data_IF_238788548205
#
_entry.id   IF_238788548205
#
_cell.length_a   1.000
_cell.length_b   1.000
_cell.length_c   1.000
_cell.angle_alpha   90.00
_cell.angle_beta   90.00
_cell.angle_gamma   90.00
#
_symmetry.space_group_name_H-M   'P 1'
#
loop_
_entity.id
_entity.type
_entity.pdbx_description
1 polymer ?
#
# COMPACT_ATOMS: atom_id res chain seq x y z
N UNK A 1 -50.65 37.55 16.94
CA UNK A 1 -50.78 36.53 15.56
C UNK A 1 -49.55 36.53 15.24
N UNK A 2 -48.76 35.17 15.82
CA UNK A 2 -47.37 34.99 14.98
C UNK A 2 -47.60 34.68 13.52
N UNK A 3 -46.98 35.15 12.60
CA UNK A 3 -46.46 34.06 11.14
C UNK A 3 -46.34 32.83 11.16
N UNK A 4 -47.39 31.62 10.72
CA UNK A 4 -46.72 30.43 10.38
C UNK A 4 -45.50 30.69 9.34
N UNK A 5 -44.40 31.17 9.36
CA UNK A 5 -43.75 31.13 8.93
C UNK A 5 -42.92 29.59 8.19
N UNK A 6 -43.48 29.18 7.08
CA UNK A 6 -42.84 28.17 6.33
C UNK A 6 -42.02 27.13 7.53
N UNK A 7 -42.03 26.47 8.52
CA UNK A 7 -40.89 25.17 8.86
C UNK A 7 -40.73 23.96 7.26
N UNK A 8 -41.18 23.99 6.31
CA UNK A 8 -41.24 23.56 5.42
C UNK A 8 -39.60 24.23 4.41
N UNK A 9 -39.77 25.39 4.77
CA UNK A 9 -38.52 26.18 3.89
C UNK A 9 -37.34 25.90 4.57
N UNK A 10 -37.53 25.64 6.25
CA UNK A 10 -36.47 25.49 6.89
C UNK A 10 -35.99 24.52 7.01
N UNK A 11 -37.04 23.64 6.77
CA UNK A 11 -36.09 21.81 6.65
C UNK A 11 -35.66 21.61 5.23
N UNK A 12 -36.26 22.65 4.48
CA UNK A 12 -34.91 22.46 3.14
C UNK A 12 -34.17 22.63 3.10
N UNK A 13 -34.26 24.32 3.80
CA UNK A 13 -32.59 24.92 3.73
C UNK A 13 -31.58 24.22 4.79
N UNK A 14 -32.53 23.22 5.75
CA UNK A 14 -31.23 22.50 6.89
C UNK A 14 -31.01 21.12 5.74
N UNK A 15 -31.39 20.88 5.10
CA UNK A 15 -31.16 19.86 4.22
C UNK A 15 -30.50 19.90 3.04
N UNK A 16 -30.56 21.13 2.26
CA UNK A 16 -29.93 21.66 1.66
C UNK A 16 -28.11 22.25 1.88
N UNK A 17 -28.25 22.42 3.23
CA UNK A 17 -27.13 22.84 4.10
C UNK A 17 -26.27 21.64 4.77
N UNK A 18 -26.87 20.88 5.19
CA UNK A 18 -26.57 19.06 5.21
C UNK A 18 -25.85 18.56 3.96
N UNK A 19 -26.53 18.65 3.22
CA UNK A 19 -26.00 18.02 2.00
C UNK A 19 -25.48 18.87 1.19
N UNK A 20 -24.70 20.15 1.68
CA UNK A 20 -23.87 21.03 1.16
C UNK A 20 -22.53 20.50 2.32
N UNK A 21 -22.63 20.14 3.67
CA UNK A 21 -21.83 19.99 4.72
C UNK A 21 -20.97 18.67 4.21
N UNK A 22 -21.40 17.95 3.19
CA UNK A 22 -20.65 16.88 2.80
C UNK A 22 -19.19 17.34 1.90
N UNK A 23 -19.12 18.63 1.27
CA UNK A 23 -18.08 18.90 0.60
C UNK A 23 -17.33 20.56 1.71
N UNK A 24 -17.18 19.55 2.86
CA UNK A 24 -15.97 20.55 3.62
C UNK A 24 -14.68 20.97 3.23
N UNK A 25 -13.93 21.76 2.78
CA UNK A 25 -12.58 21.72 2.40
C UNK A 25 -11.24 20.92 3.18
N UNK A 26 -10.42 19.65 2.39
CA UNK A 26 -10.19 20.62 1.35
C UNK A 26 -10.36 19.82 0.09
N UNK A 27 -11.20 18.97 -0.23
CA UNK A 27 -11.90 18.31 -1.53
C UNK A 27 -12.47 19.40 -2.29
N UNK A 28 -11.64 20.49 -3.02
CA UNK A 28 -11.90 21.46 -3.86
C UNK A 28 -11.42 21.12 -5.08
N UNK A 29 -11.12 20.16 -5.55
CA UNK A 29 -10.53 20.06 -7.11
C UNK A 29 -11.25 19.38 -7.99
N UNK A 30 -12.15 19.36 -9.22
CA UNK A 30 -12.25 18.41 -10.07
C UNK A 30 -11.94 17.55 -10.33
N UNK A 31 -12.56 16.44 -10.85
CA UNK A 31 -12.33 15.49 -11.42
C UNK A 31 -10.75 15.54 -12.49
N UNK A 32 -9.36 15.54 -12.72
CA UNK A 32 -8.71 15.63 -13.75
C UNK A 32 -9.24 14.59 -14.60
N UNK A 33 -8.35 14.99 -16.22
CA UNK A 33 -8.43 14.67 -17.38
C UNK A 33 -7.58 14.77 -18.47
N UNK A 34 -6.41 14.10 -19.38
CA UNK A 34 -5.68 14.32 -20.15
C UNK A 34 -4.45 14.21 -18.97
N UNK A 35 -4.27 13.31 -18.01
CA UNK A 35 -3.06 12.98 -16.72
C UNK A 35 -2.30 12.32 -17.26
N UNK A 36 -2.85 11.16 -18.78
CA UNK A 36 -2.01 10.22 -19.02
C UNK A 36 -1.75 10.45 -20.27
N UNK A 37 -0.65 9.81 -21.37
CA UNK A 37 0.89 9.77 -20.41
C UNK A 37 1.31 11.17 -19.30
N UNK A 38 1.83 10.55 -18.00
CA UNK A 38 2.11 11.26 -16.96
C UNK A 38 3.13 12.56 -17.32
N UNK A 39 2.86 13.83 -17.02
CA UNK A 39 3.46 14.82 -17.41
C UNK A 39 3.04 16.10 -16.27
N UNK A 40 3.86 17.05 -16.67
CA UNK A 40 3.39 18.49 -15.43
C UNK A 40 3.89 18.43 -14.32
N UNK A 41 3.15 19.16 -13.35
CA UNK A 41 3.99 19.24 -12.03
C UNK A 41 4.15 18.29 -10.64
N UNK A 42 2.80 17.23 -11.42
CA UNK A 42 2.65 16.25 -10.41
C UNK A 42 3.61 14.49 -11.21
N UNK A 43 4.22 14.97 -12.10
CA UNK A 43 5.02 13.81 -12.48
C UNK A 43 6.68 14.19 -11.83
N UNK A 44 6.98 12.93 -11.42
CA UNK A 44 8.60 13.42 -10.98
C UNK A 44 9.38 12.41 -11.23
N UNK A 45 9.14 11.67 -12.51
CA UNK A 45 9.94 10.59 -13.39
C UNK A 45 9.44 9.29 -13.21
N UNK A 46 10.19 8.46 -14.17
CA UNK A 46 9.79 7.05 -14.57
C UNK A 46 10.45 6.76 -13.81
N UNK A 47 10.20 5.30 -13.07
CA UNK A 47 10.57 4.28 -11.81
C UNK A 47 11.44 3.20 -12.58
N UNK A 48 12.72 3.13 -12.33
CA UNK A 48 13.34 2.06 -12.72
C UNK A 48 13.09 0.40 -12.47
N UNK A 49 13.39 -0.16 -13.22
CA UNK A 49 13.47 -1.64 -13.19
C UNK A 49 14.45 -2.54 -13.30
N UNK A 50 14.35 -3.46 -12.53
CA UNK A 50 15.05 -4.54 -11.68
C UNK A 50 14.57 -5.88 -12.10
N UNK A 51 15.63 -6.54 -12.13
CA UNK A 51 15.23 -8.18 -12.25
C UNK A 51 15.74 -8.30 -10.85
N UNK A 52 15.20 -9.59 -9.94
CA UNK A 52 15.51 -9.77 -8.86
C UNK A 52 15.22 -11.60 -9.06
N UNK A 53 16.33 -12.01 -9.04
CA UNK A 53 16.61 -13.73 -9.20
C UNK A 53 15.94 -14.41 -8.18
N UNK A 54 14.82 -15.35 -7.94
CA UNK A 54 14.78 -15.64 -7.16
C UNK A 54 15.55 -16.95 -7.17
N UNK A 55 16.00 -17.49 -7.86
CA UNK A 55 17.17 -19.04 -7.98
C UNK A 55 18.40 -18.47 -7.22
N UNK A 56 18.54 -17.23 -6.84
CA UNK A 56 19.97 -16.83 -5.80
C UNK A 56 19.52 -17.41 -4.59
N UNK A 57 20.75 -17.41 -3.99
CA UNK A 57 20.84 -17.55 -2.34
C UNK A 57 19.72 -16.36 -1.85
N UNK A 58 18.88 -16.06 -0.68
CA UNK A 58 18.09 -15.06 -0.58
C UNK A 58 19.16 -13.48 -0.01
N UNK A 59 20.14 -14.11 0.66
CA UNK A 59 21.30 -12.71 0.65
C UNK A 59 21.89 -12.35 -0.46
N UNK A 60 21.59 -12.54 -1.59
CA UNK A 60 22.00 -12.08 -2.66
C UNK A 60 21.15 -11.35 -3.49
N UNK A 61 19.66 -12.16 -3.24
CA UNK A 61 18.64 -11.53 -4.53
C UNK A 61 18.79 -9.76 -4.71
N UNK A 62 18.86 -9.22 -3.59
CA UNK A 62 18.95 -7.79 -3.75
C UNK A 62 20.04 -6.83 -4.20
N UNK A 63 21.15 -7.62 -4.35
CA UNK A 63 22.89 -7.12 -4.55
C UNK A 63 22.62 -5.51 -5.59
N UNK A 64 21.95 -6.52 -6.44
CA UNK A 64 22.17 -5.00 -8.12
C UNK A 64 21.29 -4.49 -7.02
N UNK A 65 20.02 -4.51 -7.00
CA UNK A 65 19.28 -2.94 -6.71
C UNK A 65 19.67 -2.17 -5.39
N UNK A 66 19.97 -2.77 -4.40
CA UNK A 66 21.00 -2.27 -3.46
C UNK A 66 22.47 -1.44 -3.64
N UNK A 67 22.78 -2.36 -4.45
CA UNK A 67 23.91 -1.21 -4.90
C UNK A 67 24.19 -0.26 -6.11
N UNK A 68 22.98 -0.18 -6.17
CA UNK A 68 22.91 0.87 -7.30
C UNK A 68 21.99 2.05 -6.37
N UNK A 69 20.89 1.74 -5.35
CA UNK A 69 20.46 2.55 -4.62
C UNK A 69 21.17 2.52 -3.16
N UNK A 70 22.57 2.56 -2.94
CA UNK A 70 22.78 2.86 -1.73
C UNK A 70 23.32 3.97 -1.20
N UNK A 71 23.23 4.92 -1.94
CA UNK A 71 23.69 6.14 -1.33
C UNK A 71 21.47 6.82 -0.91
N UNK A 72 21.23 6.07 -1.73
CA UNK A 72 19.71 6.66 -1.09
C UNK A 72 19.14 5.96 0.08
N UNK A 73 19.49 4.89 -0.23
CA UNK A 73 18.90 3.86 1.44
C UNK A 73 19.67 4.55 2.49
N UNK A 74 21.33 4.68 2.45
CA UNK A 74 21.74 5.30 3.77
C UNK A 74 21.00 6.98 3.93
N UNK A 75 20.80 7.69 3.19
CA UNK A 75 20.30 9.10 2.89
C UNK A 75 18.93 8.59 4.02
N UNK A 76 17.88 8.11 3.41
CA UNK A 76 16.32 7.43 4.34
C UNK A 76 16.94 7.07 5.89
N UNK A 77 17.60 6.02 5.62
CA UNK A 77 18.18 5.31 7.33
C UNK A 77 18.78 6.76 7.92
N UNK A 78 19.53 7.53 7.71
CA UNK A 78 19.86 8.67 8.06
C UNK A 78 18.97 9.50 8.99
N UNK A 79 18.05 9.96 7.87
CA UNK A 79 16.71 10.65 8.02
C UNK A 79 16.14 9.93 9.23
N UNK A 80 15.85 8.58 9.24
CA UNK A 80 15.30 7.83 10.59
C UNK A 80 15.61 7.89 11.63
N UNK A 81 17.08 8.16 11.60
CA UNK A 81 18.17 8.28 12.85
C UNK A 81 18.01 9.89 13.50
N UNK A 82 17.95 10.78 12.67
CA UNK A 82 17.83 12.04 13.03
C UNK A 82 16.21 12.71 13.71
N UNK A 83 15.57 11.93 12.69
CA UNK A 83 14.49 12.34 13.68
C UNK A 83 13.95 11.28 14.64
N UNK A 84 14.17 10.09 14.92
CA UNK A 84 14.49 9.45 16.14
C UNK A 84 15.11 10.03 17.61
N UNK A 85 16.62 10.66 17.37
CA UNK A 85 17.37 11.44 17.86
C UNK A 85 16.70 12.82 18.35
N UNK A 86 15.71 13.08 17.49
CA UNK A 86 14.65 14.72 18.08
C UNK A 86 13.69 14.24 18.69
N UNK A 87 13.16 12.82 18.84
CA UNK A 87 12.10 12.31 19.71
C UNK A 87 12.92 12.20 20.95
N UNK A 88 14.02 11.46 20.93
CA UNK A 88 14.38 10.50 22.06
C UNK A 88 16.07 10.93 21.86
N UNK A 89 16.26 12.22 22.48
CA UNK A 89 17.52 12.77 22.31
C UNK A 89 18.52 12.07 23.40
N UNK A 90 17.96 10.97 24.20
CA UNK A 90 19.14 10.33 24.73
C UNK A 90 19.75 8.81 24.42
N UNK A 91 19.55 8.82 22.95
CA UNK A 91 20.15 7.75 22.50
C UNK A 91 19.56 6.57 22.79
N UNK A 92 18.77 6.62 23.56
CA UNK A 92 18.06 4.96 23.93
C UNK A 92 17.51 4.34 22.55
N UNK A 93 17.02 4.88 21.78
CA UNK A 93 16.14 4.55 20.70
C UNK A 93 16.99 4.21 19.82
N UNK A 94 18.46 4.41 19.49
CA UNK A 94 19.49 4.15 18.62
C UNK A 94 19.51 2.76 19.25
N UNK A 95 20.18 3.01 20.41
CA UNK A 95 20.56 1.63 21.00
C UNK A 95 19.84 0.40 21.11
N UNK A 96 18.66 0.30 21.46
CA UNK A 96 17.40 -0.33 21.00
C UNK A 96 17.66 -0.88 19.55
N UNK A 97 17.56 -0.16 18.33
CA UNK A 97 17.36 -0.73 16.76
C UNK A 97 18.88 -1.24 17.20
N UNK A 98 20.24 -0.73 17.61
CA UNK A 98 21.50 -1.32 16.94
C UNK A 98 21.66 -2.95 18.11
N UNK A 99 21.44 -2.65 18.76
CA UNK A 99 21.67 -3.96 19.98
C UNK A 99 20.01 -5.14 19.56
N UNK A 100 19.09 -4.49 19.86
CA UNK A 100 17.96 -5.65 19.99
C UNK A 100 17.15 -5.99 18.68
N UNK A 101 17.54 -5.05 18.12
CA UNK A 101 16.40 -5.51 16.48
C UNK A 101 17.25 -6.24 15.64
N UNK A 102 18.65 -6.42 15.61
CA UNK A 102 19.15 -7.65 14.52
C UNK A 102 19.18 -9.01 15.71
N UNK A 103 18.39 -9.42 16.72
CA UNK A 103 18.00 -10.35 16.94
C UNK A 103 16.58 -11.00 16.68
N UNK A 104 15.73 -9.86 16.57
CA UNK A 104 14.79 -10.09 15.42
C UNK A 104 14.67 -10.78 14.42
N UNK A 105 15.83 -10.35 13.51
CA UNK A 105 15.72 -11.44 12.02
C UNK A 105 15.95 -12.33 12.11
N UNK A 106 16.53 -13.26 13.26
CA UNK A 106 16.62 -14.28 13.47
C UNK A 106 14.79 -15.35 13.60
N UNK A 107 14.09 -14.33 13.95
CA UNK A 107 12.50 -14.67 14.06
C UNK A 107 11.72 -14.47 12.91
N UNK A 108 12.27 -13.28 11.61
CA UNK A 108 11.74 -13.63 10.96
C UNK A 108 11.63 -15.15 9.42
N UNK A 109 10.96 -15.13 9.17
CA UNK A 109 10.56 -16.62 8.91
C UNK A 109 11.54 -15.88 7.16
N UNK A 110 11.88 -17.30 7.09
CA UNK A 110 12.79 -17.62 5.31
C UNK A 110 11.70 -17.46 3.56
N UNK A 111 12.05 -16.72 3.17
CA UNK A 111 13.61 -16.02 2.81
C UNK A 111 13.88 -14.57 3.13
N UNK A 112 12.76 -13.81 4.27
CA UNK A 112 12.83 -12.77 4.30
C UNK A 112 14.13 -12.28 5.00
N UNK A 113 14.70 -13.32 6.21
CA UNK A 113 15.68 -12.91 6.75
C UNK A 113 16.79 -13.07 6.31
N UNK A 114 16.84 -13.80 5.22
CA UNK A 114 18.46 -13.85 4.78
C UNK A 114 18.57 -12.72 3.43
N UNK A 115 17.39 -12.29 3.20
CA UNK A 115 17.16 -10.89 2.53
C UNK A 115 17.70 -9.42 3.00
N UNK A 116 17.40 -9.77 4.12
CA UNK A 116 16.98 -8.58 4.78
C UNK A 116 18.91 -8.36 5.33
N UNK A 117 19.52 -9.70 5.75
CA UNK A 117 20.86 -9.71 6.03
C UNK A 117 21.80 -9.38 4.76
N UNK A 118 21.01 -9.56 3.41
CA UNK A 118 21.94 -9.26 2.17
C UNK A 118 22.10 -8.05 2.22
N UNK A 119 20.46 -7.23 2.66
CA UNK A 119 20.67 -5.94 2.04
C UNK A 119 21.64 -5.09 2.93
N UNK A 120 21.92 -5.72 4.25
CA UNK A 120 22.42 -4.56 4.86
C UNK A 120 23.97 -5.04 4.88
N UNK A 121 24.35 -6.33 4.12
CA UNK A 121 25.98 -6.80 3.90
C UNK A 121 25.97 -5.75 3.25
N UNK A 122 25.20 -5.22 1.59
CA UNK A 122 25.56 -4.91 0.66
C UNK A 122 25.39 -3.24 0.95
N UNK A 123 24.40 -2.69 1.60
CA UNK A 123 24.68 -0.84 1.57
C UNK A 123 25.32 -0.97 2.85
N UNK A 124 25.78 -1.51 3.86
CA UNK A 124 26.49 -0.92 5.13
C UNK A 124 25.78 -0.45 5.64
N UNK A 125 24.70 -0.56 5.37
CA UNK A 125 23.58 -0.28 6.58
C UNK A 125 23.88 -1.19 8.05
N UNK A 126 23.36 -0.63 9.25
CA UNK A 126 23.31 -1.54 10.11
C UNK A 126 22.21 -2.65 10.69
N UNK A 127 22.41 -4.16 10.52
CA UNK A 127 21.36 -5.00 10.64
C UNK A 127 20.23 -4.28 11.19
N UNK A 128 20.32 -4.32 12.29
CA UNK A 128 18.76 -3.50 13.07
C UNK A 128 18.05 -2.00 12.79
N UNK A 129 18.58 -1.50 11.59
CA UNK A 129 18.21 -0.17 10.71
C UNK A 129 17.14 -1.14 9.26
N UNK A 130 17.89 -1.94 9.07
CA UNK A 130 17.41 -2.46 7.79
C UNK A 130 16.09 -2.90 8.19
N UNK A 131 16.05 -3.89 9.32
CA UNK A 131 15.21 -4.60 10.32
C UNK A 131 14.22 -3.45 10.21
N UNK A 132 14.27 -2.45 10.93
CA UNK A 132 13.64 -1.31 11.79
C UNK A 132 12.78 -0.73 10.32
N UNK A 133 13.19 -0.24 8.60
CA UNK A 133 12.91 -0.08 8.10
C UNK A 133 12.17 -1.05 7.45
N UNK A 134 12.16 -2.39 7.48
CA UNK A 134 11.30 -3.31 7.06
C UNK A 134 9.86 -3.44 8.21
N UNK A 135 10.19 -3.38 9.08
CA UNK A 135 9.15 -3.01 10.35
C UNK A 135 8.21 -1.76 9.99
N UNK A 136 8.80 -0.55 9.42
CA UNK A 136 8.22 0.43 9.19
C UNK A 136 7.05 0.81 8.25
N UNK A 137 6.85 -0.35 7.29
CA UNK A 137 5.88 -0.54 6.77
C UNK A 137 5.22 -1.02 6.64
N UNK A 138 4.92 -1.71 8.43
CA UNK A 138 3.71 -2.37 8.79
C UNK A 138 2.94 -1.71 9.63
N UNK A 139 3.07 -0.25 9.99
CA UNK A 139 2.30 0.86 10.71
C UNK A 139 2.61 2.40 10.24
N UNK A 140 2.81 2.55 9.19
CA UNK A 140 2.99 3.72 8.79
C UNK A 140 2.54 4.12 7.67
N UNK A 141 1.27 3.05 6.41
CA UNK A 141 0.41 3.28 5.10
C UNK A 141 -0.67 4.30 5.28
N UNK A 142 -0.77 4.93 4.05
CA UNK A 142 -2.13 5.90 3.52
C UNK A 142 -1.85 5.29 2.04
N UNK A 143 -2.97 4.76 1.67
CA UNK A 143 -3.38 4.28 0.71
C UNK A 143 -4.65 4.50 -0.34
N UNK A 144 -4.77 4.41 -1.34
CA UNK A 144 -6.14 4.35 -2.34
C UNK A 144 -5.98 2.96 -3.54
N UNK A 145 -6.38 2.13 -3.46
CA UNK A 145 -6.84 1.02 -4.55
C UNK A 145 -7.71 1.24 -4.88
N UNK A 146 -8.04 0.39 -6.22
CA UNK A 146 -9.17 0.31 -7.12
C UNK A 146 -9.41 -0.76 -7.82
N UNK A 147 -10.37 -1.98 -8.40
CA UNK A 147 -10.16 -2.67 -9.26
C UNK A 147 -11.72 -2.05 -10.06
N UNK A 148 -11.27 -1.72 -11.28
CA UNK A 148 -12.75 -2.10 -11.92
C UNK A 148 -12.43 -2.72 -13.49
N UNK A 149 -13.95 -2.64 -14.04
CA UNK A 149 -14.23 -3.76 -14.76
C UNK A 149 -14.78 -2.84 -15.87
N UNK A 150 -14.17 -2.92 -17.16
CA UNK A 150 -14.71 -2.19 -18.22
C UNK A 150 -16.08 -2.70 -18.88
N UNK A 151 -16.48 -2.10 -19.88
CA UNK A 151 -17.74 -3.33 -20.56
C UNK A 151 -17.85 -4.33 -21.38
N UNK A 152 -16.40 -4.60 -21.50
CA UNK A 152 -15.54 -5.98 -22.52
C UNK A 152 -15.72 -6.86 -21.22
N UNK A 153 -15.72 -6.53 -19.96
CA UNK A 153 -14.83 -7.83 -18.80
C UNK A 153 -13.73 -7.32 -18.50
N UNK A 154 -12.61 -6.78 -19.74
CA UNK A 154 -11.19 -6.13 -18.87
C UNK A 154 -11.43 -5.79 -17.40
N UNK A 155 -10.44 -6.15 -16.51
CA UNK A 155 -9.77 -5.65 -15.90
C UNK A 155 -8.72 -4.62 -15.23
N UNK A 156 -8.87 -3.89 -14.23
CA UNK A 156 -8.15 -2.19 -14.55
C UNK A 156 -7.99 -2.38 -12.65
N UNK A 157 -6.47 -2.58 -12.65
CA UNK A 157 -6.31 -2.44 -11.07
C UNK A 157 -5.26 -1.48 -10.85
N UNK A 158 -5.73 -0.34 -10.18
CA UNK A 158 -4.79 0.92 -9.86
C UNK A 158 -5.13 1.40 -8.60
N UNK A 159 -3.79 2.08 -8.07
CA UNK A 159 -3.71 2.44 -6.83
C UNK A 159 -2.60 3.47 -6.45
N UNK A 160 -2.93 4.24 -5.25
CA UNK A 160 -2.13 5.78 -4.42
C UNK A 160 -0.75 4.60 -3.06
N UNK A 161 0.27 4.99 -3.46
CA UNK A 161 0.92 4.84 -2.45
C UNK A 161 0.99 5.77 -1.49
N UNK A 162 0.49 6.39 -0.75
CA UNK A 162 1.25 7.49 0.30
C UNK A 162 1.63 6.68 1.77
N UNK A 163 3.08 7.32 1.84
CA UNK A 163 3.87 6.95 2.89
C UNK A 163 5.31 7.71 3.12
N UNK A 164 5.17 7.48 4.74
CA UNK A 164 6.28 8.98 5.07
C UNK A 164 5.78 9.54 5.87
N UNK A 165 4.25 9.70 6.03
CA UNK A 165 3.08 10.95 6.09
C UNK A 165 3.57 11.12 7.97
N UNK A 166 3.52 12.35 8.64
CA UNK A 166 3.68 12.93 9.44
C UNK A 166 5.09 12.46 10.22
N UNK A 167 6.02 12.36 9.68
CA UNK A 167 7.51 12.26 10.12
C UNK A 167 8.71 12.98 9.22
N UNK A 168 8.94 14.29 10.21
CA UNK A 168 9.73 15.40 10.14
C UNK A 168 8.90 16.20 9.19
N UNK A 169 8.38 17.50 9.70
CA UNK A 169 8.03 18.67 8.34
C UNK A 169 9.21 19.68 8.09
N UNK A 170 9.31 19.06 6.84
CA UNK A 170 10.40 20.38 5.86
C UNK A 170 8.89 21.96 6.09
N UNK A 171 9.60 23.12 7.07
CA UNK A 171 9.15 23.94 6.73
C UNK A 171 8.93 24.79 5.10
N UNK A 172 10.18 24.51 4.87
CA UNK A 172 10.66 25.42 3.38
C UNK A 172 10.24 24.84 2.81
N UNK A 173 10.17 23.71 1.99
CA UNK A 173 9.32 22.64 0.77
C UNK A 173 7.91 22.42 1.44
N UNK A 174 7.52 22.36 2.70
CA UNK A 174 5.91 21.69 2.36
C UNK A 174 5.53 20.26 2.56
N UNK A 175 6.76 19.92 2.55
CA UNK A 175 6.71 18.24 2.26
C UNK A 175 6.99 17.34 3.84
N UNK A 176 7.00 16.02 3.80
CA UNK A 176 7.53 15.00 5.20
C UNK A 176 8.79 14.70 4.45
N UNK A 177 9.60 15.02 5.24
CA UNK A 177 10.81 14.32 5.33
C UNK A 177 11.31 12.48 4.82
N UNK A 178 10.45 12.46 5.71
CA UNK A 178 10.47 10.74 5.05
C UNK A 178 9.90 10.42 3.50
N UNK A 179 8.95 10.88 3.29
CA UNK A 179 7.85 10.72 2.30
C UNK A 179 8.60 11.06 1.12
N UNK A 180 9.91 12.20 0.81
CA UNK A 180 10.60 12.93 0.31
C UNK A 180 12.18 11.71 -0.05
N UNK A 181 12.60 11.05 0.82
CA UNK A 181 13.43 10.33 1.22
C UNK A 181 12.74 8.64 0.56
N UNK A 182 12.21 8.46 0.57
CA UNK A 182 11.43 7.75 -0.30
C UNK A 182 11.11 7.26 -1.66
N UNK A 183 11.00 8.67 -2.26
CA UNK A 183 10.88 8.44 -3.44
C UNK A 183 12.12 8.19 -4.67
N UNK A 184 13.32 7.89 -4.27
CA UNK A 184 14.19 7.77 -4.89
C UNK A 184 14.40 6.46 -4.85
N UNK A 185 13.75 5.68 -3.86
CA UNK A 185 13.98 4.36 -3.12
C UNK A 185 12.73 3.63 -4.28
N UNK A 186 12.16 4.01 -4.88
CA UNK A 186 10.38 3.46 -5.59
C UNK A 186 11.35 2.89 -6.88
N UNK A 187 11.14 1.55 -6.84
CA UNK A 187 11.74 0.75 -7.71
C UNK A 187 10.58 -0.44 -8.61
N UNK A 188 10.59 -0.52 -9.86
CA UNK A 188 10.45 -1.72 -10.41
C UNK A 188 11.00 -2.71 -10.05
N UNK A 189 9.92 -3.80 -9.87
CA UNK A 189 10.86 -5.26 -9.55
C UNK A 189 10.07 -6.15 -10.34
N UNK A 190 10.88 -7.01 -11.45
CA UNK A 190 10.33 -8.39 -12.11
C UNK A 190 11.32 -9.60 -11.30
N UNK A 191 10.78 -9.88 -10.40
CA UNK A 191 10.83 -11.23 -9.88
C UNK A 191 11.06 -12.73 -10.78
N UNK A 192 12.11 -13.11 -10.95
CA UNK A 192 12.62 -14.29 -11.99
C UNK A 192 13.19 -15.31 -11.40
N UNK A 193 12.22 -16.98 -11.58
CA UNK A 193 12.60 -17.94 -11.31
C UNK A 193 13.13 -19.05 -12.86
N UNK A 194 13.75 -19.22 -12.67
CA UNK A 194 14.60 -20.17 -13.87
C UNK A 194 14.46 -19.09 -15.32
N UNK A 195 14.65 -17.91 -14.89
CA UNK A 195 14.94 -16.87 -15.98
C UNK A 195 12.99 -16.22 -16.41
N UNK A 196 12.51 -17.20 -16.03
CA UNK A 196 10.74 -16.30 -16.31
C UNK A 196 10.45 -15.61 -15.09
N UNK A 197 9.51 -14.54 -15.12
CA UNK A 197 8.74 -13.85 -14.78
C UNK A 197 7.72 -15.10 -13.53
N UNK A 198 7.90 -14.43 -12.42
CA UNK A 198 6.24 -15.21 -11.11
C UNK A 198 5.97 -13.74 -11.32
N UNK A 199 6.56 -12.76 -10.69
CA UNK A 199 5.82 -11.87 -10.21
C UNK A 199 6.09 -10.33 -10.84
N UNK A 200 5.57 -9.51 -10.97
CA UNK A 200 5.68 -7.81 -11.23
C UNK A 200 5.67 -7.19 -9.44
N UNK A 201 6.51 -6.17 -8.80
CA UNK A 201 5.96 -5.47 -8.23
C UNK A 201 6.82 -3.98 -8.32
N UNK A 202 5.62 -3.12 -7.62
CA UNK A 202 6.27 -1.46 -7.60
C UNK A 202 7.03 -1.92 -5.94
N UNK A 203 7.96 -1.31 -5.52
CA UNK A 203 8.45 -1.39 -4.03
C UNK A 203 9.36 -0.22 -4.12
N UNK A 204 10.22 -0.59 -3.02
CA UNK A 204 11.26 0.20 -1.73
C UNK A 204 12.29 -0.65 -1.97
N UNK A 205 13.53 0.27 -2.55
CA UNK A 205 15.10 -0.46 -2.46
C UNK A 205 15.09 -0.48 -0.97
N UNK A 206 15.15 -1.44 -0.33
CA UNK A 206 15.86 -2.54 1.22
C UNK A 206 14.52 -2.90 1.26
N UNK A 207 13.23 -2.87 1.21
CA UNK A 207 12.21 -3.49 1.55
C UNK A 207 12.06 -5.17 0.75
N UNK A 208 11.65 -5.71 1.81
CA UNK A 208 11.74 -7.18 1.33
C UNK A 208 9.95 -7.83 1.14
N UNK A 209 9.05 -7.04 2.07
CA UNK A 209 7.59 -7.36 1.86
C UNK A 209 7.51 -6.67 0.35
N UNK A 210 6.16 -7.11 0.08
CA UNK A 210 5.55 -6.56 -1.35
C UNK A 210 4.08 -5.34 -0.68
N UNK A 211 3.58 -4.36 -1.06
CA UNK A 211 2.37 -3.62 -0.59
C UNK A 211 1.92 -3.74 -2.50
N UNK A 212 2.23 -4.05 -3.68
CA UNK A 212 2.04 -3.79 -4.67
C UNK A 212 2.47 -4.81 -5.78
N UNK A 213 1.67 -5.55 -6.44
CA UNK A 213 1.81 -6.53 -7.66
C UNK A 213 1.01 -6.97 -8.32
N UNK A 214 1.83 -7.65 -9.77
CA UNK A 214 0.90 -8.12 -10.69
C UNK A 214 1.47 -9.73 -10.89
N UNK A 215 0.97 -10.87 -10.43
CA UNK A 215 1.34 -11.87 -11.18
C UNK A 215 0.80 -12.28 -12.71
N UNK A 216 1.53 -12.23 -13.13
CA UNK A 216 1.29 -12.40 -14.58
C UNK A 216 -0.02 -13.35 -15.32
N UNK A 217 -0.45 -13.18 -16.14
CA UNK A 217 -1.67 -13.72 -16.25
C UNK A 217 -3.15 -14.52 -15.44
N UNK A 218 -2.83 -13.64 -13.85
CA UNK A 218 -2.94 -14.51 -12.86
C UNK A 218 -3.88 -13.78 -11.78
N UNK A 219 -3.13 -12.89 -11.39
CA UNK A 219 -3.86 -11.71 -10.41
C UNK A 219 -3.27 -10.65 -10.01
N UNK A 220 -3.70 -9.62 -9.72
CA UNK A 220 -3.28 -8.41 -9.49
C UNK A 220 -3.33 -8.09 -7.35
N UNK A 221 -2.85 -7.57 -7.28
CA UNK A 221 -3.08 -7.78 -5.45
C UNK A 221 -2.09 -5.93 -5.02
N UNK A 222 -3.03 -5.72 -4.11
CA UNK A 222 -2.39 -4.14 -2.94
C UNK A 222 -3.15 -4.47 -2.13
N UNK A 223 -2.11 -3.71 -1.04
CA UNK A 223 -2.14 -3.58 0.25
C UNK A 223 -2.39 -2.51 0.24
N UNK A 224 -3.88 -2.23 1.50
CA UNK A 224 -3.64 -0.98 2.28
C UNK A 224 -3.94 -1.50 3.88
N UNK A 225 -3.24 -0.34 4.50
CA UNK A 225 -3.47 -0.42 6.14
C UNK A 225 -4.66 -0.13 6.74
N UNK A 226 -5.23 -1.37 8.05
CA UNK A 226 -6.82 -0.53 8.37
C UNK A 226 -6.36 -0.82 10.16
N UNK A 227 -6.75 0.22 10.16
CA UNK A 227 -6.82 0.85 11.62
C UNK A 227 -7.65 0.28 12.88
N UNK A 228 -7.09 -0.70 13.95
CA UNK A 228 -7.86 -0.94 15.08
C UNK A 228 -7.33 -1.05 16.04
N UNK A 229 -8.53 -1.04 17.40
CA UNK A 229 -7.43 -1.53 18.56
C UNK A 229 -6.73 -2.16 18.86
N UNK A 230 -7.16 -3.35 17.86
CA UNK A 230 -6.33 -4.94 17.45
C UNK A 230 -4.87 -4.72 16.60
N UNK A 231 -4.39 -3.48 16.70
CA UNK A 231 -3.77 -3.23 15.86
C UNK A 231 -2.19 -4.03 15.50
N UNK A 232 -1.19 -3.56 14.55
CA UNK A 232 0.49 -4.18 14.35
C UNK A 232 0.82 -3.92 15.73
N UNK A 233 0.53 -2.87 16.44
CA UNK A 233 1.43 -2.87 17.58
C UNK A 233 1.50 -3.96 18.50
N UNK A 234 0.08 -4.72 18.75
CA UNK A 234 0.03 -5.52 19.46
C UNK A 234 0.65 -7.10 18.60
N UNK A 235 0.89 -7.03 17.39
CA UNK A 235 1.14 -8.54 16.64
C UNK A 235 2.67 -8.11 17.00
N UNK A 236 3.27 -6.83 16.93
CA UNK A 236 4.85 -6.80 17.33
C UNK A 236 5.04 -7.43 18.63
N UNK A 237 4.04 -7.03 19.73
CA UNK A 237 4.58 -7.58 20.69
C UNK A 237 4.14 -8.79 21.04
N UNK A 238 3.20 -9.15 20.78
CA UNK A 238 2.95 -10.94 20.56
C UNK A 238 3.85 -11.55 19.88
N UNK A 239 4.71 -10.92 18.71
CA UNK A 239 6.16 -11.65 18.02
C UNK A 239 7.42 -11.72 19.00
N UNK A 240 7.21 -10.28 19.77
CA UNK A 240 8.33 -10.29 20.36
C UNK A 240 8.22 -11.30 21.59
N UNK A 241 7.29 -11.34 22.53
CA UNK A 241 6.97 -12.00 23.60
C UNK A 241 6.90 -13.74 23.28
N UNK A 242 7.25 -14.29 21.77
CA UNK A 242 7.79 -15.20 21.15
C UNK A 242 6.02 -15.67 20.47
N UNK A 243 5.10 -15.59 20.81
CA UNK A 243 3.80 -15.98 19.77
C UNK A 243 3.80 -15.34 18.18
N UNK A 244 4.74 -16.40 17.51
CA UNK A 244 4.88 -16.19 15.76
C UNK A 244 4.23 -16.78 14.98
N UNK A 245 2.73 -17.02 15.13
CA UNK A 245 2.21 -17.83 14.71
C UNK A 245 0.94 -17.32 13.54
N UNK A 246 1.66 -15.69 13.49
CA UNK A 246 0.58 -14.89 12.14
C UNK A 246 1.95 -14.11 11.32
N UNK A 247 1.58 -14.03 9.85
CA UNK A 247 2.57 -13.54 9.08
C UNK A 247 2.05 -12.18 9.26
N UNK A 248 3.41 -11.47 8.81
CA UNK A 248 3.62 -9.65 8.20
C UNK A 248 2.97 -9.51 6.95
N UNK A 249 2.04 -8.68 7.31
CA UNK A 249 0.96 -8.07 6.05
C UNK A 249 1.66 -8.20 4.32
N UNK A 250 2.95 -7.67 4.53
CA UNK A 250 4.00 -7.18 3.37
C UNK A 250 4.20 -8.80 3.04
N UNK A 251 4.57 -10.04 4.01
CA UNK A 251 4.93 -10.87 3.84
C UNK A 251 4.32 -11.86 2.74
N UNK A 252 2.99 -11.61 3.64
CA UNK A 252 2.04 -12.90 3.12
C UNK A 252 1.27 -11.84 1.76
N UNK A 253 1.17 -10.97 1.01
CA UNK A 253 1.48 -10.26 0.59
C UNK A 253 2.40 -10.74 -0.96
N UNK A 254 3.80 -10.89 -0.56
CA UNK A 254 4.71 -11.41 -1.13
C UNK A 254 4.62 -13.17 -1.42
N UNK A 255 4.35 -13.40 -0.43
CA UNK A 255 4.21 -14.81 -0.44
C UNK A 255 3.16 -15.24 -1.52
N UNK A 256 2.01 -14.68 -1.15
CA UNK A 256 1.15 -14.88 -2.29
C UNK A 256 1.22 -14.69 -3.78
N UNK A 257 2.08 -13.67 -3.97
CA UNK A 257 2.13 -13.01 -5.46
C UNK A 257 3.25 -14.52 -5.90
N UNK A 258 4.10 -14.43 -5.53
CA UNK A 258 4.94 -15.63 -5.34
C UNK A 258 5.05 -16.94 -5.71
N UNK A 259 3.81 -17.58 -4.81
CA UNK A 259 3.39 -18.91 -4.99
C UNK A 259 2.37 -19.43 -5.03
N UNK A 260 1.20 -18.30 -4.98
CA UNK A 260 -0.32 -18.37 -5.42
C UNK A 260 -0.83 -18.61 -7.11
N UNK A 261 -1.32 -19.57 -7.33
CA UNK A 261 -1.61 -20.14 -8.76
C UNK A 261 -2.43 -19.47 -9.76
N UNK A 262 -3.78 -18.99 -8.77
CA UNK A 262 -5.25 -18.14 -9.42
C UNK A 262 -5.46 -17.04 -8.44
N UNK A 263 -6.48 -16.17 -9.14
CA UNK A 263 -7.28 -15.57 -8.32
C UNK A 263 -7.71 -16.54 -7.24
N UNK A 264 -8.75 -17.20 -7.06
CA UNK A 264 -9.13 -17.67 -5.91
C UNK A 264 -8.29 -18.86 -4.71
N UNK A 265 -7.23 -19.27 -5.45
CA UNK A 265 -6.17 -19.64 -4.61
C UNK A 265 -5.16 -18.23 -3.29
N UNK A 266 -5.72 -17.18 -4.17
CA UNK A 266 -4.89 -15.76 -4.02
C UNK A 266 -5.72 -15.05 -2.55
N UNK A 267 -6.50 -15.37 -2.86
CA UNK A 267 -8.42 -14.75 -2.08
C UNK A 267 -8.06 -15.79 -1.00
N UNK A 268 -8.17 -17.11 -1.06
CA UNK A 268 -8.29 -17.86 0.22
C UNK A 268 -7.09 -17.79 1.01
N UNK A 269 -5.90 -17.62 0.66
CA UNK A 269 -4.75 -17.26 1.67
C UNK A 269 -4.87 -16.27 1.92
N UNK A 270 -5.12 -15.14 1.00
CA UNK A 270 -5.20 -13.57 1.69
C UNK A 270 -6.59 -13.31 2.71
N UNK A 271 -7.63 -14.40 3.24
CA UNK A 271 -8.71 -14.40 3.96
C UNK A 271 -8.46 -15.55 5.62
N UNK A 272 -7.62 -16.20 5.21
CA UNK A 272 -7.43 -17.03 6.05
C UNK A 272 -6.40 -16.97 7.04
N UNK A 273 -4.89 -16.78 6.32
CA UNK A 273 -3.63 -16.83 6.76
C UNK A 273 -3.76 -15.94 7.61
N UNK A 274 -3.26 -15.93 9.17
CA UNK A 274 -3.26 -15.51 10.59
C UNK A 274 -2.40 -14.02 10.46
N UNK A 275 -2.63 -12.65 10.64
CA UNK A 275 -1.82 -11.82 10.44
C UNK A 275 -1.15 -11.22 11.45
N UNK A 276 -0.25 -10.19 11.76
CA UNK A 276 0.03 -9.89 12.81
C UNK A 276 -0.61 -8.21 13.03
N UNK A 277 -1.28 -7.43 12.03
CA UNK A 277 -1.75 -6.30 11.71
C UNK A 277 -3.28 -6.39 10.83
N UNK A 278 -3.90 -6.02 11.08
CA UNK A 278 -5.29 -5.58 10.72
C UNK A 278 -5.15 -5.14 9.32
N UNK A 279 -5.40 -5.78 7.66
CA UNK A 279 -4.99 -5.44 6.60
C UNK A 279 -6.40 -4.90 5.62
N UNK A 280 -6.64 -4.18 4.60
CA UNK A 280 -7.43 -4.58 3.36
C UNK A 280 -6.23 -5.12 2.33
N UNK A 281 -6.89 -6.57 1.84
CA UNK A 281 -6.35 -6.46 0.45
C UNK A 281 -6.91 -6.16 -0.53
N UNK A 282 -6.55 -5.44 -2.04
CA UNK A 282 -7.96 -5.63 -2.85
C UNK A 282 -6.99 -6.57 -3.69
N UNK A 283 -7.71 -7.31 -4.49
CA UNK A 283 -7.32 -8.46 -5.49
C UNK A 283 -8.14 -8.07 -6.68
N UNK A 284 -7.72 -8.05 -7.89
CA UNK A 284 -8.07 -8.15 -9.03
C UNK A 284 -7.68 -9.28 -9.89
N UNK A 285 -8.93 -10.29 -10.56
CA UNK A 285 -8.52 -11.77 -10.95
C UNK A 285 -8.23 -11.41 -12.65
N UNK A 286 -8.16 -12.71 -13.30
CA UNK A 286 -8.19 -12.24 -15.26
C UNK A 286 -9.13 -13.09 -15.67
N UNK A 287 -10.35 -12.64 -14.99
CA UNK A 287 -11.75 -12.97 -15.10
C UNK A 287 -12.45 -12.11 -15.35
N UNK A 288 -14.11 -12.01 -16.00
CA UNK A 288 -15.16 -11.17 -15.39
C UNK A 288 -15.82 -11.23 -14.26
N UNK A 289 -15.94 -10.34 -13.11
CA UNK A 289 -16.32 -10.77 -12.00
C UNK A 289 -15.07 -10.44 -10.76
N UNK A 290 -14.31 -10.77 -11.28
CA UNK A 290 -13.04 -11.29 -10.29
C UNK A 290 -12.43 -10.13 -9.62
N UNK A 291 -12.98 -9.38 -8.77
CA UNK A 291 -12.40 -8.27 -7.93
C UNK A 291 -12.99 -8.49 -6.85
N UNK A 292 -12.67 -7.94 -5.87
CA UNK A 292 -12.41 -8.07 -4.19
C UNK A 292 -11.67 -7.18 -3.03
N UNK A 293 -12.36 -6.49 -2.20
CA UNK A 293 -11.44 -6.29 -1.24
C UNK A 293 -11.95 -7.04 0.16
N UNK A 294 -10.82 -7.83 0.38
CA UNK A 294 -10.94 -8.55 1.41
C UNK A 294 -10.38 -7.87 2.84
N UNK A 295 -11.17 -7.29 3.76
CA UNK A 295 -11.30 -6.55 4.49
C UNK A 295 -10.70 -7.55 6.17
N UNK A 296 -9.77 -7.59 6.45
CA UNK A 296 -9.20 -8.31 7.69
C UNK A 296 -8.94 -7.80 9.13
N UNK A 297 -8.85 -8.26 9.53
CA UNK A 297 -8.96 -8.52 11.19
C UNK A 297 -7.63 -9.59 11.16
N UNK A 298 -6.69 -8.98 12.50
CA UNK A 298 -5.69 -10.62 12.37
C UNK A 298 -5.86 -11.54 12.32
N UNK A 299 -7.18 -12.27 13.04
CA UNK A 299 -7.38 -13.79 12.57
C UNK A 299 -8.49 -14.24 11.80
N UNK A 300 -9.21 -13.55 11.13
CA UNK A 300 -9.94 -13.62 10.12
C UNK A 300 -10.66 -12.38 8.96
N UNK A 301 -11.14 -12.90 8.45
CA UNK A 301 -11.73 -12.02 7.19
C UNK A 301 -13.25 -11.34 7.23
N UNK A 302 -13.38 -10.39 7.34
CA UNK A 302 -14.77 -9.71 8.66
C UNK A 302 -16.13 -9.54 7.28
N UNK A 303 -15.63 -8.82 6.22
CA UNK A 303 -16.59 -8.61 5.14
C UNK A 303 -15.97 -8.61 3.88
N UNK A 304 -15.82 -9.35 2.80
CA UNK A 304 -15.40 -8.98 1.72
C UNK A 304 -16.49 -8.39 0.88
N UNK A 305 -15.85 -7.19 -0.13
CA UNK A 305 -16.64 -6.29 -0.79
C UNK A 305 -16.25 -6.78 -2.17
N UNK A 306 -17.23 -7.69 -2.98
CA UNK A 306 -17.03 -8.78 -3.98
C UNK A 306 -17.26 -7.34 -5.46
N UNK A 307 -16.67 -7.09 -6.77
CA UNK A 307 -17.47 -7.06 -7.72
C UNK A 307 -19.02 -7.48 -7.90
N UNK A 308 -19.73 -6.71 -8.49
CA UNK A 308 -21.29 -7.12 -9.02
C UNK A 308 -21.35 -6.21 -9.71
N UNK A 309 -21.57 -6.27 -11.13
CA UNK A 309 -21.49 -5.62 -12.25
C UNK A 309 -22.81 -5.80 -12.57
N UNK A 310 -23.64 -6.37 -12.13
CA UNK A 310 -24.99 -6.94 -12.45
C UNK A 310 -26.02 -6.01 -12.14
N UNK A 311 -25.79 -5.31 -10.47
CA UNK A 311 -26.23 -4.81 -9.75
C UNK A 311 -25.33 -3.36 -8.99
N UNK A 312 -24.85 -2.95 -10.77
CA UNK A 312 -24.16 -1.67 -10.91
C UNK A 312 -22.46 -1.21 -10.13
N UNK A 313 -22.56 -2.20 -9.41
CA UNK A 313 -20.95 -2.20 -8.81
C UNK A 313 -19.76 -2.37 -9.61
N UNK A 314 -19.75 -2.06 -10.82
CA UNK A 314 -18.62 -1.89 -11.59
C UNK A 314 -17.35 -2.02 -11.45
N UNK A 315 -16.65 -1.05 -10.17
CA UNK A 315 -15.39 -1.31 -9.42
C UNK A 315 -15.80 -1.34 -7.97
N UNK A 316 -14.30 -1.78 -7.14
CA UNK A 316 -14.35 -2.15 -5.78
C UNK A 316 -13.19 -0.79 -5.31
N UNK A 317 -13.37 -0.10 -4.56
CA UNK A 317 -12.61 1.24 -4.12
C UNK A 317 -12.38 0.83 -2.46
N UNK A 318 -11.15 1.18 -2.15
CA UNK A 318 -10.61 1.01 -0.63
C UNK A 318 -9.30 2.16 -0.21
N UNK A 319 -9.66 2.65 0.63
CA UNK A 319 -8.77 3.71 1.27
C UNK A 319 -8.00 3.00 2.22
N UNK A 320 -8.36 3.91 3.86
CA UNK A 320 -7.76 2.90 5.31
C UNK A 320 -9.24 2.79 6.05
N UNK A 321 -10.40 2.94 5.19
CA UNK A 321 -11.51 3.01 6.64
C UNK A 321 -12.32 1.58 6.45
N UNK A 322 -13.20 1.00 7.11
CA UNK A 322 -14.24 -0.10 6.83
C UNK A 322 -15.49 0.56 5.82
N UNK A 323 -15.38 -0.09 4.84
CA UNK A 323 -16.73 0.05 3.64
C UNK A 323 -17.57 0.43 4.19
N UNK A 324 -18.15 -0.44 5.26
CA UNK A 324 -19.41 0.24 5.56
C UNK A 324 -19.68 0.94 6.94
N UNK A 325 -18.40 1.77 7.14
CA UNK A 325 -18.50 2.93 8.04
C UNK A 325 -18.40 4.76 7.28
N UNK A 326 -18.14 5.68 7.72
CA UNK A 326 -18.09 6.94 7.10
C UNK A 326 -16.44 7.20 7.35
N UNK A 327 -15.76 7.85 6.07
CA UNK A 327 -14.41 7.94 6.45
C UNK A 327 -14.62 9.12 7.64
N UNK A 328 -12.75 9.20 7.94
CA UNK A 328 -12.55 9.69 8.50
C UNK A 328 -13.00 11.61 8.07
N UNK A 329 -13.44 12.42 8.25
CA UNK A 329 -13.65 13.66 8.42
C UNK A 329 -12.48 14.54 8.08
N UNK A 330 -11.48 14.30 8.64
CA UNK A 330 -9.88 14.85 7.99
C UNK A 330 -9.32 14.32 6.94
N UNK A 331 -9.64 12.74 6.19
CA UNK A 331 -9.19 11.89 5.74
C UNK A 331 -9.98 11.42 4.56
N UNK A 332 -11.06 11.97 4.17
CA UNK A 332 -12.06 11.31 2.99
C UNK A 332 -11.41 11.68 1.84
N UNK A 333 -10.47 10.64 1.27
CA UNK A 333 -10.10 9.95 0.01
C UNK A 333 -11.10 9.45 -0.43
N UNK A 334 -12.09 8.60 0.18
CA UNK A 334 -12.79 7.82 -0.87
C UNK A 334 -13.79 8.22 -1.59
N UNK A 335 -14.25 9.39 -0.90
CA UNK A 335 -15.78 10.09 -1.39
C UNK A 335 -14.81 10.87 -2.78
N UNK A 336 -14.12 11.71 -3.12
CA UNK A 336 -13.67 12.21 -4.28
C UNK A 336 -13.39 11.05 -5.28
N UNK A 337 -12.69 10.15 -4.83
CA UNK A 337 -12.31 9.28 -5.84
C UNK A 337 -13.22 7.72 -6.10
N UNK A 338 -14.72 7.76 -5.60
CA UNK A 338 -16.09 7.20 -5.97
C UNK A 338 -16.49 8.62 -7.26
N UNK A 339 -16.73 9.57 -6.21
CA UNK A 339 -17.22 10.73 -7.02
C UNK A 339 -16.47 10.54 -8.93
N UNK A 340 -15.20 10.55 -8.97
CA UNK A 340 -14.87 10.37 -9.93
C UNK A 340 -14.67 9.14 -10.88
N UNK A 341 -14.88 8.28 -10.49
CA UNK A 341 -15.16 7.25 -10.94
C UNK A 341 -16.75 6.86 -11.79
N UNK A 342 -17.39 7.13 -10.78
CA UNK A 342 -18.58 7.50 -11.34
C UNK A 342 -18.94 8.87 -12.56
N UNK A 343 -18.14 9.66 -12.56
CA UNK A 343 -18.06 10.72 -13.73
C UNK A 343 -17.16 9.57 -14.86
N UNK A 344 -16.30 8.78 -14.94
CA UNK A 344 -15.82 7.92 -15.90
C UNK A 344 -16.90 7.24 -16.29
N UNK A 345 -17.78 6.17 -15.32
CA UNK A 345 -18.04 5.21 -16.09
C UNK A 345 -17.72 4.01 -16.38
N UNK A 346 -18.07 3.05 -16.43
CA UNK A 346 -17.81 1.66 -16.71
C UNK A 346 -17.69 2.00 -18.53
N UNK A 347 -17.34 2.90 -19.13
CA UNK A 347 -16.64 3.25 -20.43
C UNK A 347 -14.87 3.25 -20.36
N UNK A 348 -14.66 3.18 -19.17
CA UNK A 348 -13.17 3.24 -18.90
C UNK A 348 -12.37 2.43 -20.22
N UNK A 349 -11.84 2.64 -20.68
CA UNK A 349 -10.98 1.52 -21.60
C UNK A 349 -9.39 1.27 -21.52
N UNK A 350 -8.86 0.45 -21.25
CA UNK A 350 -7.65 -0.12 -21.04
C UNK A 350 -6.44 1.26 -22.20
N UNK A 351 -7.08 1.68 -23.34
CA UNK A 351 -6.81 2.51 -24.10
C UNK A 351 -6.20 3.96 -23.62
N UNK A 352 -7.04 4.09 -22.38
CA UNK A 352 -6.63 5.26 -21.85
C UNK A 352 -5.86 5.58 -20.08
N UNK A 353 -5.28 3.90 -20.20
CA UNK A 353 -4.99 3.69 -18.98
C UNK A 353 -2.93 2.83 -19.79
N UNK A 354 -2.60 2.54 -20.71
CA UNK A 354 -2.46 1.98 -21.66
C UNK A 354 -1.74 2.47 -23.18
N UNK A 355 -0.71 3.91 -23.03
CA UNK A 355 0.01 3.54 -23.78
C UNK A 355 1.70 3.45 -23.78
N UNK A 356 1.89 2.66 -23.98
CA UNK A 356 3.34 1.92 -23.77
C UNK A 356 3.10 1.14 -23.04
N UNK A 357 2.80 0.05 -22.95
CA UNK A 357 3.56 -1.42 -22.52
C UNK A 357 2.61 -2.75 -23.45
N UNK A 358 3.87 -2.78 -24.43
CA UNK A 358 3.82 -3.90 -25.02
C UNK A 358 4.24 -5.24 -24.11
N UNK A 359 2.72 -5.93 -23.90
CA UNK A 359 3.41 -7.37 -23.04
C UNK A 359 2.75 -7.77 -24.37
N UNK A 360 3.95 -8.53 -24.34
CA UNK A 360 3.63 -10.10 -24.96
C UNK A 360 4.03 -11.36 -24.22
#
# INVERSE_FOLDING_TARGET
MIPKLNLCCFILSFVFLCLSAQYVPPYTEECRSGMYPPNGPTFEGDVSWYTVNLDLPPNKRWTDVITDKKKDMVSMIQAIRDLADAFVPSGKLIDLVDKDLPLMVDTLPYPFNEEIRGIASVSGVSLGEVVLFNIFYEVFTVCTSLVAEDVNGNLIHARNLDFGLFMGWDLKNRSWIITEKLKPLVVNIDFRRNNQTVFKSTNFAGYVGMLTGIHPHSFTLTMNERFTLDGGYIGILEWILGKRDGMWMSFLTRSVLENATSYESAKALLSDTKLLAPAYFILGGNQPGQACIITRSRTHSISPLELDVKNGRWYVLETNYDHWKEPLFLDDRRTPAMKCMNQTTQAVSVATANRDLNWY
#
